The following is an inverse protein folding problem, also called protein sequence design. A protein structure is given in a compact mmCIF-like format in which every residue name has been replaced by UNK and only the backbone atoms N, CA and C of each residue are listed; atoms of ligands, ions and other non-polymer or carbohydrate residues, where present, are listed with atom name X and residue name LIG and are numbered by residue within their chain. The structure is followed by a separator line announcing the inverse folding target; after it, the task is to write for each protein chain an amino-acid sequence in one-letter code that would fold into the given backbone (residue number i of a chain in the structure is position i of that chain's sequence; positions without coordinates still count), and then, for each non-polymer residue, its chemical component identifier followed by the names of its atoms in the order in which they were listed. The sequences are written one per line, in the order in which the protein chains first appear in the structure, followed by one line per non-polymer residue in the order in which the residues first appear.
data_IF_919625207397
#
_entry.id   IF_919625207397
#
_cell.length_a   1.000
_cell.length_b   1.000
_cell.length_c   1.000
_cell.angle_alpha   90.00
_cell.angle_beta   90.00
_cell.angle_gamma   90.00
#
_symmetry.space_group_name_H-M   'P 1'
#
loop_
_entity.id
_entity.type
_entity.pdbx_description
1 polymer ?
#
# COMPACT_ATOMS: atom_id res chain seq x y z
N UNK A 1 -15.38 11.54 -13.79
CA UNK A 1 -15.18 12.49 -12.31
C UNK A 1 -13.68 13.10 -12.99
N UNK A 2 -14.05 14.97 -12.46
CA UNK A 2 -12.74 15.11 -12.67
C UNK A 2 -12.30 16.13 -11.50
N UNK A 3 -11.09 16.52 -11.39
CA UNK A 3 -10.59 16.99 -10.27
C UNK A 3 -10.16 16.70 -9.04
N UNK A 4 -9.97 15.13 -9.09
CA UNK A 4 -10.28 14.27 -8.10
C UNK A 4 -8.41 13.95 -7.88
N UNK A 5 -8.26 13.83 -6.71
CA UNK A 5 -7.07 13.02 -5.87
C UNK A 5 -7.32 11.57 -5.88
N UNK A 6 -6.65 11.14 -6.37
CA UNK A 6 -6.83 9.40 -6.28
C UNK A 6 -5.77 8.69 -5.20
N UNK A 7 -5.76 8.22 -4.53
CA UNK A 7 -4.39 7.24 -3.97
C UNK A 7 -4.85 5.53 -4.47
N UNK A 8 -3.06 4.95 -4.93
CA UNK A 8 -3.27 3.87 -4.87
C UNK A 8 -2.46 3.21 -3.80
N UNK A 9 -3.14 2.06 -3.64
CA UNK A 9 -2.54 1.27 -2.59
C UNK A 9 -1.54 0.62 -2.54
N UNK A 10 -1.07 0.47 -3.55
CA UNK A 10 -0.05 0.02 -3.96
C UNK A 10 -0.17 -1.33 -5.11
N UNK A 11 0.61 -2.26 -5.41
CA UNK A 11 0.95 -3.26 -6.62
C UNK A 11 0.72 -2.39 -8.17
N UNK A 12 0.94 -1.53 -8.07
CA UNK A 12 0.89 -0.49 -9.07
C UNK A 12 1.46 -1.05 -10.45
N UNK A 13 2.31 -2.13 -10.62
CA UNK A 13 2.96 -2.56 -11.50
C UNK A 13 4.37 -2.63 -12.50
N UNK A 14 5.08 -1.34 -11.53
CA UNK A 14 6.06 -0.42 -11.78
C UNK A 14 7.51 -1.74 -11.56
N UNK A 15 7.99 -2.11 -12.30
CA UNK A 15 8.91 -3.15 -12.65
C UNK A 15 8.99 -4.57 -13.61
N UNK A 16 7.54 -4.50 -13.61
CA UNK A 16 7.49 -5.25 -15.17
C UNK A 16 7.31 -4.38 -15.89
N UNK A 17 7.76 -5.54 -17.30
CA UNK A 17 8.70 -4.69 -18.66
C UNK A 17 7.36 -4.66 -19.23
N UNK A 18 6.08 -4.80 -18.84
CA UNK A 18 4.75 -4.82 -19.96
C UNK A 18 4.06 -3.37 -19.17
N UNK A 19 4.12 -2.55 -18.31
CA UNK A 19 3.95 -1.67 -17.86
C UNK A 19 5.23 -0.27 -17.88
N UNK A 20 6.09 -1.06 -17.32
CA UNK A 20 7.76 -0.24 -17.81
C UNK A 20 7.60 0.22 -19.47
N UNK A 21 7.17 -0.48 -20.17
CA UNK A 21 6.87 -0.04 -21.82
C UNK A 21 6.72 1.29 -22.00
N UNK A 22 6.48 2.45 -20.68
CA UNK A 22 6.55 3.66 -20.56
C UNK A 22 4.49 3.80 -21.87
N UNK A 23 4.21 3.17 -22.06
CA UNK A 23 3.10 3.40 -23.08
C UNK A 23 1.51 3.24 -22.20
N UNK A 24 1.39 2.60 -21.41
CA UNK A 24 0.41 2.32 -20.81
C UNK A 24 0.51 4.01 -19.78
N UNK A 25 1.45 4.07 -18.77
CA UNK A 25 1.77 5.03 -17.85
C UNK A 25 1.82 6.11 -18.59
N UNK A 26 2.03 6.62 -19.56
CA UNK A 26 1.96 7.77 -20.33
C UNK A 26 0.51 8.13 -20.64
N UNK A 27 -0.16 7.07 -21.34
CA UNK A 27 -1.57 7.20 -21.93
C UNK A 27 -2.46 7.54 -20.41
N UNK A 28 -2.16 6.83 -18.95
CA UNK A 28 -2.90 7.27 -17.89
C UNK A 28 -2.56 8.46 -17.18
N UNK A 29 -1.18 8.88 -17.30
CA UNK A 29 -0.90 10.83 -17.23
C UNK A 29 -1.51 10.99 -18.00
N UNK A 30 -2.16 10.80 -19.21
CA UNK A 30 -2.83 12.04 -19.98
C UNK A 30 -3.95 11.93 -20.02
N UNK A 31 -4.08 10.93 -19.70
CA UNK A 31 -5.78 10.85 -19.02
C UNK A 31 -6.12 11.50 -17.82
N UNK A 32 -5.47 10.97 -16.80
CA UNK A 32 -5.67 12.46 -15.61
C UNK A 32 -5.41 13.73 -16.44
N UNK A 33 -4.35 14.01 -16.55
CA UNK A 33 -4.29 15.18 -17.26
C UNK A 33 -5.56 16.67 -17.83
N UNK A 34 -6.08 15.28 -18.63
CA UNK A 34 -7.17 15.77 -19.17
C UNK A 34 -8.35 15.90 -18.36
N UNK A 35 -8.83 15.00 -17.34
CA UNK A 35 -9.53 15.23 -16.10
C UNK A 35 -9.32 15.96 -15.34
N UNK A 36 -7.86 17.02 -15.11
CA UNK A 36 -7.41 17.26 -14.09
C UNK A 36 -7.16 16.85 -12.74
N UNK A 37 -7.31 15.54 -12.78
CA UNK A 37 -7.03 13.87 -11.55
C UNK A 37 -5.51 14.32 -11.61
N UNK A 38 -5.17 14.27 -10.16
CA UNK A 38 -3.86 13.70 -9.94
C UNK A 38 -4.16 11.95 -8.76
N UNK A 39 -3.21 11.34 -9.03
CA UNK A 39 -2.73 9.54 -8.90
C UNK A 39 -1.61 10.00 -7.77
N UNK A 40 -1.84 10.09 -6.78
CA UNK A 40 -0.32 9.32 -5.79
C UNK A 40 -0.35 8.25 -5.39
N UNK A 41 0.68 7.07 -5.70
CA UNK A 41 1.10 5.65 -5.63
C UNK A 41 1.99 5.65 -4.30
N UNK A 42 1.70 4.52 -3.94
CA UNK A 42 2.42 3.78 -2.58
C UNK A 42 2.97 2.84 -3.51
N UNK A 43 4.50 2.18 -3.22
CA UNK A 43 4.49 0.61 -3.36
C UNK A 43 4.41 -0.48 -2.61
N UNK A 44 3.81 -1.40 -3.58
CA UNK A 44 3.45 -2.86 -3.13
C UNK A 44 4.38 -3.31 -3.16
N UNK A 45 4.60 -4.83 -3.16
CA UNK A 45 5.20 -6.31 -3.03
C UNK A 45 5.66 -6.62 -4.51
N UNK A 46 4.40 -6.00 -5.78
CA UNK A 46 4.96 -6.20 -7.32
C UNK A 46 5.43 -5.04 -7.42
N UNK A 47 5.78 -4.55 -6.92
CA UNK A 47 6.45 -2.65 -7.42
C UNK A 47 7.98 -2.85 -7.17
N UNK A 48 8.66 -2.82 -8.14
CA UNK A 48 10.37 -2.60 -8.05
C UNK A 48 10.91 -1.04 -7.07
N UNK A 49 10.79 -1.42 -6.03
CA UNK A 49 11.11 -0.08 -5.01
C UNK A 49 12.14 1.08 -5.47
N UNK A 50 13.13 0.74 -6.66
CA UNK A 50 14.00 1.76 -7.13
C UNK A 50 13.56 2.78 -8.20
N UNK A 51 11.84 2.58 -8.46
CA UNK A 51 11.16 3.82 -8.61
C UNK A 51 10.93 4.98 -7.79
N UNK A 52 10.79 4.70 -6.56
CA UNK A 52 10.33 5.62 -5.51
C UNK A 52 11.41 6.36 -4.91
N UNK A 53 11.91 6.94 -5.59
CA UNK A 53 13.22 7.83 -5.37
C UNK A 53 12.44 9.73 -5.33
N UNK A 54 11.85 10.19 -5.26
CA UNK A 54 10.56 11.09 -5.32
C UNK A 54 10.96 11.91 -6.00
N UNK A 55 11.29 11.40 -7.24
CA UNK A 55 11.63 11.96 -9.14
C UNK A 55 10.38 11.33 -9.48
N UNK A 56 9.69 12.61 -9.96
CA UNK A 56 8.34 12.26 -10.54
C UNK A 56 8.89 12.10 -12.01
N UNK A 57 8.33 10.82 -12.63
CA UNK A 57 8.38 10.32 -13.87
C UNK A 57 7.24 10.95 -14.79
N UNK A 58 6.31 11.29 -14.36
CA UNK A 58 5.07 11.79 -14.75
C UNK A 58 4.19 13.14 -13.94
N UNK A 59 3.89 13.88 -14.83
CA UNK A 59 3.26 14.87 -14.00
C UNK A 59 1.59 14.95 -12.94
N UNK A 60 0.91 13.80 -13.57
CA UNK A 60 -0.18 13.02 -12.67
C UNK A 60 0.02 12.13 -12.06
N UNK A 61 0.88 11.34 -12.31
CA UNK A 61 0.96 10.09 -11.62
C UNK A 61 2.10 10.55 -10.72
N UNK A 62 2.12 10.36 -9.46
CA UNK A 62 2.82 10.84 -8.34
C UNK A 62 3.47 9.84 -7.41
N UNK A 63 4.87 8.96 -7.64
CA UNK A 63 5.57 7.78 -7.19
C UNK A 63 6.08 8.18 -5.94
N UNK A 64 5.19 7.81 -4.15
CA UNK A 64 5.44 8.79 -3.35
C UNK A 64 6.64 7.80 -2.17
N UNK A 65 7.39 8.29 -2.06
CA UNK A 65 8.69 7.28 -1.32
C UNK A 65 7.79 6.93 0.12
N UNK A 66 8.40 5.88 0.90
CA UNK A 66 8.26 5.83 1.81
C UNK A 66 8.15 6.76 3.28
N UNK A 67 7.01 6.89 3.96
CA UNK A 67 6.87 7.84 5.26
C UNK A 67 6.80 9.20 4.18
N UNK A 68 6.13 9.73 3.03
CA UNK A 68 5.94 10.81 2.72
C UNK A 68 4.65 11.10 3.09
N UNK A 69 4.42 12.43 3.85
CA UNK A 69 3.31 12.88 3.49
C UNK A 69 2.43 14.26 2.44
N UNK A 70 1.31 13.87 1.81
CA UNK A 70 1.13 14.85 1.24
C UNK A 70 -0.25 15.35 1.89
N UNK A 71 -0.59 16.49 1.45
CA UNK A 71 -1.78 17.24 1.78
C UNK A 71 -2.58 17.08 1.18
N UNK A 72 -3.98 16.48 0.92
CA UNK A 72 -5.01 16.42 0.21
C UNK A 72 -6.57 16.74 0.44
N UNK A 73 -7.19 17.77 0.25
CA UNK A 73 -8.14 18.54 0.27
C UNK A 73 -8.07 18.84 1.85
N UNK A 74 -7.62 19.10 2.79
CA UNK A 74 -7.16 19.53 3.70
C UNK A 74 -6.78 18.60 4.87
N UNK A 75 -6.52 17.41 4.55
CA UNK A 75 -6.14 15.78 4.98
C UNK A 75 -4.48 15.64 4.97
N UNK A 76 -4.39 15.54 5.88
CA UNK A 76 -2.48 14.87 6.01
C UNK A 76 -2.79 13.66 5.66
N UNK A 77 -2.14 12.82 4.52
CA UNK A 77 -2.00 11.75 4.63
C UNK A 77 -0.93 10.95 4.55
N UNK A 78 -0.79 10.02 5.24
CA UNK A 78 0.93 9.30 5.30
C UNK A 78 0.48 8.23 4.38
N UNK A 79 1.78 8.26 3.53
CA UNK A 79 2.19 6.80 2.24
C UNK A 79 3.20 5.99 2.90
N UNK A 80 2.67 4.74 3.41
CA UNK A 80 4.06 3.64 3.41
C UNK A 80 3.89 2.69 3.06
N UNK A 81 4.93 2.21 1.81
CA UNK A 81 4.34 1.07 1.01
C UNK A 81 5.53 -0.08 1.46
N UNK A 82 5.06 -1.62 0.40
CA UNK A 82 5.90 -2.61 0.99
C UNK A 82 5.13 -3.38 1.63
N UNK A 83 5.08 -4.59 1.00
CA UNK A 83 4.92 -6.11 1.82
C UNK A 83 6.21 -7.17 1.32
N UNK A 84 5.28 -8.52 2.00
CA UNK A 84 6.32 -9.66 2.03
C UNK A 84 5.19 -10.49 1.19
N UNK A 85 6.34 -10.57 0.15
CA UNK A 85 5.54 -11.85 -1.13
C UNK A 85 5.45 -13.13 -0.53
N UNK A 86 4.35 -13.92 -0.37
CA UNK A 86 3.96 -15.00 -0.34
C UNK A 86 5.14 -16.18 -1.58
N UNK A 87 4.89 -15.02 -2.43
CA UNK A 87 5.59 -16.38 -3.75
C UNK A 87 6.89 -16.12 -4.09
N UNK A 88 7.39 -15.53 -2.91
CA UNK A 88 9.18 -14.80 -3.42
C UNK A 88 10.30 -15.69 -3.62
N UNK A 89 10.02 -16.86 -3.42
CA UNK A 89 11.39 -18.15 -3.51
C UNK A 89 10.95 -18.23 -5.03
N UNK A 90 9.42 -18.98 -5.81
CA UNK A 90 9.51 -18.71 -7.31
C UNK A 90 9.55 -17.32 -7.66
N UNK A 91 9.40 -16.34 -7.87
CA UNK A 91 9.72 -15.06 -7.87
C UNK A 91 10.83 -14.62 -8.24
N UNK A 92 11.95 -14.88 -6.81
CA UNK A 92 13.44 -15.19 -7.20
C UNK A 92 14.36 -16.17 -8.41
N UNK A 93 13.66 -17.01 -9.00
CA UNK A 93 13.90 -18.32 -9.43
C UNK A 93 13.81 -17.62 -11.17
N UNK A 94 12.27 -16.62 -11.06
CA UNK A 94 12.34 -15.88 -12.56
C UNK A 94 13.02 -14.44 -12.90
N UNK A 95 13.80 -14.31 -11.86
CA UNK A 95 14.98 -13.52 -12.46
C UNK A 95 14.52 -11.79 -12.42
N UNK A 96 13.25 -11.11 -12.62
CA UNK A 96 13.13 -10.31 -12.71
C UNK A 96 11.78 -9.17 -12.38
N UNK A 97 11.31 -10.31 -10.66
CA UNK A 97 9.99 -10.14 -10.60
C UNK A 97 10.12 -9.84 -9.03
N UNK A 98 11.15 -9.85 -8.80
CA UNK A 98 11.04 -10.06 -6.64
C UNK A 98 12.15 -8.87 -6.03
N UNK A 99 12.35 -8.06 -5.29
CA UNK A 99 13.84 -7.23 -4.52
C UNK A 99 13.38 -7.54 -3.35
N UNK A 100 14.53 -7.67 -3.06
CA UNK A 100 14.93 -7.86 -1.51
C UNK A 100 14.16 -7.04 -0.75
N UNK A 101 14.02 -5.71 -1.16
CA UNK A 101 13.52 -4.27 -0.29
C UNK A 101 12.47 -4.39 -0.68
N UNK A 102 11.16 -5.04 -1.15
CA UNK A 102 10.01 -5.26 -1.68
C UNK A 102 9.35 -4.94 -0.05
N UNK A 103 9.69 -5.45 1.00
CA UNK A 103 8.94 -5.81 2.28
C UNK A 103 9.37 -4.25 3.02
N UNK A 104 7.89 -4.16 3.77
CA UNK A 104 7.95 -2.57 4.34
C UNK A 104 8.93 -2.94 5.90
N UNK A 105 9.43 -1.70 6.19
CA UNK A 105 10.27 -1.53 7.10
C UNK A 105 9.96 -0.94 8.21
N UNK A 106 9.59 -0.80 9.04
CA UNK A 106 9.02 0.01 10.34
C UNK A 106 10.60 1.17 10.94
N UNK A 107 10.10 2.69 10.77
CA UNK A 107 10.85 3.59 10.73
C UNK A 107 10.39 4.47 12.03
N UNK A 108 10.70 3.82 13.15
CA UNK A 108 10.54 4.19 14.68
C UNK A 108 10.64 5.69 14.82
N UNK A 109 12.06 6.28 14.57
CA UNK A 109 12.03 7.52 14.69
C UNK A 109 11.75 8.66 13.90
N UNK A 110 11.51 8.35 12.66
CA UNK A 110 10.50 8.63 11.59
C UNK A 110 8.83 8.86 12.51
N UNK A 111 7.89 7.88 12.53
CA UNK A 111 6.62 7.72 12.98
C UNK A 111 6.95 8.84 14.30
N UNK A 112 8.05 8.47 14.90
CA UNK A 112 7.67 9.58 16.59
C UNK A 112 7.50 11.06 16.76
N UNK A 113 8.40 11.47 15.14
CA UNK A 113 8.34 13.07 14.83
C UNK A 113 6.80 13.40 14.51
N UNK A 114 6.16 12.65 13.48
CA UNK A 114 4.80 12.94 12.85
C UNK A 114 3.78 13.61 13.61
N UNK A 115 2.95 14.53 13.38
CA UNK A 115 2.15 15.45 13.60
C UNK A 115 0.95 15.33 12.58
N UNK A 116 -0.03 15.40 13.52
CA UNK A 116 -1.59 16.19 11.91
C UNK A 116 -1.58 14.99 11.23
N UNK A 117 -1.23 13.80 11.65
CA UNK A 117 -2.29 12.63 10.43
C UNK A 117 -3.47 12.29 10.36
N UNK A 118 -4.01 12.47 9.47
CA UNK A 118 -5.41 12.35 9.89
C UNK A 118 -5.94 11.07 9.19
N UNK A 119 -5.09 10.38 7.51
CA UNK A 119 -5.26 9.64 7.07
C UNK A 119 -3.98 8.47 6.83
N UNK A 120 -4.07 7.39 7.11
CA UNK A 120 -2.79 6.65 6.89
C UNK A 120 -2.92 5.63 5.69
N UNK A 121 -2.03 5.35 4.60
CA UNK A 121 -2.28 4.43 3.10
C UNK A 121 -0.93 3.17 3.68
N UNK A 122 -1.39 2.30 3.50
CA UNK A 122 -0.25 1.01 3.57
C UNK A 122 -0.51 0.19 2.36
N UNK A 123 0.36 -0.40 1.90
CA UNK A 123 0.06 -1.60 1.65
C UNK A 123 -0.09 -2.95 1.93
N UNK A 124 -0.01 -3.37 3.37
CA UNK A 124 -0.35 -4.15 4.29
C UNK A 124 -0.94 -3.91 5.78
N UNK A 125 -1.48 -4.82 6.33
CA UNK A 125 -2.41 -4.46 7.64
C UNK A 125 -1.69 -4.87 8.72
N UNK A 126 -2.26 -3.97 9.93
CA UNK A 126 -1.85 -4.31 11.11
C UNK A 126 -2.38 -5.66 11.44
N UNK A 127 -1.52 -6.31 12.56
CA UNK A 127 -2.28 -7.68 12.96
C UNK A 127 -3.91 -7.70 13.39
N UNK A 128 -4.32 -7.14 13.87
CA UNK A 128 -6.09 -6.63 14.92
C UNK A 128 -6.80 -6.30 13.05
N UNK A 129 -6.17 -5.93 12.16
CA UNK A 129 -6.85 -5.26 10.79
C UNK A 129 -6.64 -6.51 9.32
N UNK A 130 -5.84 -7.24 9.71
CA UNK A 130 -5.44 -8.25 8.80
C UNK A 130 -7.20 -8.99 8.72
N UNK A 131 -7.48 -8.89 7.44
CA UNK A 131 -9.03 -9.11 7.13
C UNK A 131 -9.05 -10.78 7.49
N UNK A 132 -10.53 -11.26 8.26
CA UNK A 132 -10.65 -12.48 8.33
C UNK A 132 -11.51 -12.63 7.27
N UNK A 133 -11.85 -12.92 6.36
CA UNK A 133 -12.40 -13.06 5.35
C UNK A 133 -11.70 -13.75 3.77
N UNK A 134 -10.36 -13.60 3.99
CA UNK A 134 -9.21 -14.49 3.47
C UNK A 134 -9.48 -15.85 3.15
N UNK A 135 -10.57 -16.51 2.36
CA UNK A 135 -10.96 -17.78 1.90
C UNK A 135 -10.23 -18.57 2.09
N UNK A 136 -10.10 -20.24 2.24
CA UNK A 136 -9.58 -20.77 2.65
C UNK A 136 -8.57 -21.40 1.50
N UNK A 137 -8.94 -20.82 0.27
CA UNK A 137 -7.57 -21.14 -0.71
C UNK A 137 -6.57 -20.27 -0.93
N UNK A 138 -6.82 -18.88 0.09
CA UNK A 138 -5.33 -18.03 -0.15
C UNK A 138 -4.29 -18.51 1.29
N UNK A 139 -5.33 -18.89 2.14
CA UNK A 139 -4.51 -19.48 3.59
C UNK A 139 -3.87 -20.87 3.49
N UNK A 140 -4.24 -22.01 1.94
CA UNK A 140 -4.08 -22.75 1.41
C UNK A 140 -2.86 -22.65 0.75
N UNK A 141 -3.02 -21.47 0.11
CA UNK A 141 -2.11 -20.75 -0.89
C UNK A 141 -0.24 -20.55 0.17
N UNK A 142 -0.66 -20.07 1.36
CA UNK A 142 0.33 -19.22 1.87
C UNK A 142 0.81 -20.40 2.11
N UNK A 143 0.53 -21.80 2.73
CA UNK A 143 1.07 -22.82 3.11
C UNK A 143 1.65 -23.77 1.90
N UNK A 144 1.27 -23.91 1.02
CA UNK A 144 1.87 -24.08 -0.33
C UNK A 144 3.52 -23.51 -0.33
N UNK A 145 3.60 -22.05 -0.18
CA UNK A 145 4.84 -21.69 -0.40
C UNK A 145 5.40 -21.77 0.55
N UNK A 146 5.18 -21.57 2.03
CA UNK A 146 6.04 -21.75 3.56
C UNK A 146 6.67 -23.11 3.34
N UNK A 147 6.40 -24.17 2.80
CA UNK A 147 6.95 -25.47 2.25
C UNK A 147 8.22 -25.01 1.86
N UNK A 148 8.60 -24.17 0.63
CA UNK A 148 9.78 -23.76 0.11
C UNK A 148 10.42 -23.12 0.85
N UNK A 149 9.65 -22.69 1.73
CA UNK A 149 10.33 -21.02 2.22
C UNK A 149 9.89 -21.23 4.32
N UNK A 150 10.66 -21.79 5.11
CA UNK A 150 10.45 -22.31 6.33
C UNK A 150 10.35 -20.74 7.31
N UNK A 151 10.71 -19.61 6.78
CA UNK A 151 10.52 -18.33 7.12
C UNK A 151 9.35 -17.34 7.02
N UNK A 152 9.05 -17.74 6.03
CA UNK A 152 8.01 -17.18 5.68
C UNK A 152 6.63 -16.61 6.53
N UNK A 153 6.36 -18.02 7.50
CA UNK A 153 4.96 -17.73 8.51
C UNK A 153 5.39 -16.74 9.66
N UNK A 154 7.05 -16.53 9.60
CA UNK A 154 7.26 -15.78 11.21
C UNK A 154 7.68 -14.49 10.05
N UNK A 155 7.94 -14.39 8.97
CA UNK A 155 7.99 -12.63 8.29
C UNK A 155 6.81 -12.23 8.27
N UNK A 156 5.92 -12.87 7.85
CA UNK A 156 4.09 -12.43 7.76
C UNK A 156 3.98 -12.10 9.30
N UNK A 157 4.46 -12.53 10.56
CA UNK A 157 3.61 -12.06 11.60
C UNK A 157 4.62 -11.24 12.14
N UNK A 158 5.71 -11.26 12.14
CA UNK A 158 6.76 -9.53 12.32
C UNK A 158 6.22 -8.12 11.53
N UNK A 159 5.91 -8.53 10.28
CA UNK A 159 5.99 -7.72 9.05
C UNK A 159 3.98 -7.05 9.75
N UNK A 160 3.77 -8.57 10.13
CA UNK A 160 1.93 -7.67 11.27
C UNK A 160 2.41 -6.98 12.04
N UNK A 161 3.16 -7.23 12.78
CA UNK A 161 3.35 -7.17 14.41
C UNK A 161 4.18 -5.31 14.01
N UNK A 162 4.98 -5.44 13.09
CA UNK A 162 5.60 -4.17 13.00
C UNK A 162 4.75 -2.84 12.68
N UNK A 163 3.76 -3.24 11.86
CA UNK A 163 2.79 -2.70 11.44
C UNK A 163 1.47 -2.13 12.77
N UNK A 164 1.37 -2.92 13.57
CA UNK A 164 1.08 -3.02 14.76
C UNK A 164 1.35 -1.58 15.40
N UNK A 165 2.70 -1.64 15.60
CA UNK A 165 3.52 -1.13 16.54
C UNK A 165 3.57 0.78 15.65
N UNK A 166 3.56 0.63 14.27
CA UNK A 166 3.56 1.72 13.34
C UNK A 166 2.24 2.55 13.93
N UNK A 167 1.25 1.67 14.24
CA UNK A 167 -0.06 2.26 14.61
C UNK A 167 -0.25 2.85 16.16
N UNK A 168 0.60 2.04 16.94
CA UNK A 168 0.69 2.37 18.43
C UNK A 168 1.56 3.89 18.74
N UNK A 169 2.60 3.80 17.86
CA UNK A 169 3.59 5.22 18.10
C UNK A 169 2.30 6.06 17.32
N UNK A 170 2.05 6.25 15.75
CA UNK A 170 1.17 7.08 15.34
C UNK A 170 0.17 7.53 16.09
N UNK A 171 -0.91 6.76 16.94
CA UNK A 171 -1.48 7.21 17.73
C UNK A 171 -1.30 7.87 18.59
N UNK A 172 -0.48 8.26 19.14
CA UNK A 172 0.10 8.68 20.43
C UNK A 172 0.05 9.93 20.51
N UNK A 173 0.34 10.65 18.92
CA UNK A 173 0.62 12.61 18.69
C UNK A 173 -0.56 12.69 17.21
N UNK A 174 -1.45 11.76 16.80
CA UNK A 174 -2.20 12.19 15.44
C UNK A 174 -3.62 11.25 15.94
N UNK A 175 -4.67 12.57 15.29
CA UNK A 175 -6.02 12.18 15.43
C UNK A 175 -6.15 11.47 14.07
N UNK A 176 -5.72 10.14 14.12
CA UNK A 176 -6.25 9.54 12.47
C UNK A 176 -7.64 8.77 12.72
N UNK A 177 -7.95 9.60 11.59
CA UNK A 177 -9.55 8.54 11.05
C UNK A 177 -9.60 7.16 10.59
N UNK A 178 -8.86 7.59 9.30
CA UNK A 178 -8.74 6.32 8.48
C UNK A 178 -7.68 5.58 8.05
N UNK A 179 -7.27 4.23 7.90
CA UNK A 179 -6.39 3.48 7.46
C UNK A 179 -6.51 2.71 6.33
N UNK A 180 -6.00 2.87 5.31
CA UNK A 180 -6.52 2.13 4.21
C UNK A 180 -5.31 1.42 3.78
N UNK A 181 -5.82 0.68 2.82
CA UNK A 181 -4.53 -0.55 2.50
C UNK A 181 -5.13 -1.84 1.65
N UNK A 182 -3.84 -2.49 1.09
CA UNK A 182 -3.98 -3.35 0.26
C UNK A 182 -4.22 -4.66 -0.02
N UNK A 183 -3.30 -5.46 -1.04
CA UNK A 183 -2.32 -6.53 -1.10
C UNK A 183 -3.44 -7.31 -0.55
N UNK A 184 -4.69 -7.83 0.23
CA UNK A 184 -5.62 -9.35 0.28
C UNK A 184 -6.23 -9.37 -0.71
N UNK A 185 -6.37 -8.26 -1.68
CA UNK A 185 -7.98 -8.80 -2.82
C UNK A 185 -8.96 -9.18 -2.49
N UNK A 186 -9.56 -8.46 -1.58
CA UNK A 186 -10.73 -8.29 -0.63
C UNK A 186 -11.09 -7.25 -0.21
N UNK A 187 -12.32 -6.74 0.00
CA UNK A 187 -13.22 -5.87 0.74
C UNK A 187 -13.51 -5.93 2.00
N UNK A 188 -12.98 -5.56 3.18
CA UNK A 188 -13.63 -5.51 4.16
C UNK A 188 -13.20 -4.25 5.15
N UNK A 189 -13.89 -4.03 6.16
CA UNK A 189 -13.77 -2.82 6.99
C UNK A 189 -13.66 -2.83 8.55
N UNK A 190 -12.56 -3.25 9.58
CA UNK A 190 -12.42 -3.15 10.81
C UNK A 190 -12.11 -1.86 11.28
N UNK A 191 -12.80 -1.63 12.42
CA UNK A 191 -13.36 -0.40 13.56
C UNK A 191 -12.07 -0.78 14.79
N UNK A 192 -11.02 -0.39 15.05
CA UNK A 192 -10.30 -0.46 16.02
C UNK A 192 -9.90 1.21 16.76
N UNK A 193 -10.02 1.27 17.95
CA UNK A 193 -10.08 2.10 18.45
C UNK A 193 -10.61 3.60 18.30
N UNK A 194 -12.25 3.31 17.36
CA UNK A 194 -12.43 4.50 16.19
C UNK A 194 -11.45 4.80 15.19
N UNK A 195 -10.38 4.07 14.62
CA UNK A 195 -10.11 4.13 13.50
C UNK A 195 -10.81 3.43 12.71
N UNK A 196 -10.95 3.31 11.09
CA UNK A 196 -11.79 2.71 10.05
C UNK A 196 -10.12 1.99 9.31
N UNK A 197 -9.99 1.62 9.71
CA UNK A 197 -9.56 -0.19 8.94
C UNK A 197 -10.16 -0.36 7.60
N UNK A 198 -9.18 -0.32 5.99
CA UNK A 198 -10.42 -0.43 4.91
C UNK A 198 -9.41 -1.24 4.35
N UNK A 199 -9.18 -2.44 4.07
CA UNK A 199 -8.49 -2.68 2.68
C UNK A 199 -9.48 -2.63 1.38
N UNK A 200 -8.88 -2.28 0.65
CA UNK A 200 -9.64 -1.85 -0.98
C UNK A 200 -8.73 -3.52 -1.64
N UNK A 201 -10.18 -3.67 -2.18
CA UNK A 201 -9.94 -4.79 -3.11
C UNK A 201 -9.40 -4.60 -4.45
N UNK A 202 -9.14 -5.57 -5.14
CA UNK A 202 -8.57 -5.16 -6.88
C UNK A 202 -9.85 -4.59 -7.64
N UNK A 203 -9.66 -3.59 -8.52
CA UNK A 203 -10.66 -2.88 -9.22
C UNK A 203 -11.69 -2.28 -8.26
N UNK A 204 -11.68 -1.85 -7.20
CA UNK A 204 -12.37 -1.57 -6.26
C UNK A 204 -11.67 0.05 -5.75
N UNK A 205 -12.98 1.22 -5.45
CA UNK A 205 -12.48 2.44 -4.97
C UNK A 205 -13.00 2.82 -4.21
N UNK A 206 -12.78 3.63 -2.95
CA UNK A 206 -13.39 3.97 -1.62
C UNK A 206 -13.46 6.23 -1.81
N UNK A 207 -14.27 6.31 -1.76
CA UNK A 207 -14.50 7.68 -1.91
C UNK A 207 -14.82 8.08 0.10
N UNK A 208 -13.35 8.49 0.30
CA UNK A 208 -13.17 9.29 1.75
C UNK A 208 -14.07 9.96 2.03
N UNK A 209 -14.45 10.69 1.14
CA UNK A 209 -15.49 12.53 1.43
C UNK A 209 -16.93 11.63 1.88
N UNK A 210 -17.23 10.76 1.41
CA UNK A 210 -18.90 10.11 1.04
C UNK A 210 -18.92 9.13 2.30
N UNK A 211 -18.21 8.07 2.50
CA UNK A 211 -17.70 6.72 3.16
C UNK A 211 -18.47 5.68 2.08
N UNK A 212 -18.24 6.15 0.62
CA UNK A 212 -19.21 5.32 -0.23
C UNK A 212 -18.08 4.33 -0.78
N UNK A 213 -18.01 3.07 -1.31
CA UNK A 213 -17.58 2.46 -2.01
C UNK A 213 -18.23 2.97 -4.07
N UNK A 214 -17.16 3.22 -4.76
CA UNK A 214 -17.61 3.79 -5.66
C UNK A 214 -17.30 3.12 -6.85
#
# INVERSE_FOLDING_TARGET
MEGLNLFHVGDFGMGDSIINGGVILKRLDAKLKATNNTMWVIRGNHDNPAFWTGDHMYDNIKLIPDYTVVEIEGKRVLGVGGAISVDRVPRMAMMNFWWPDEVFVLEREILAEMRDIDVVVTHTAPHFAHPVGINGFVRGFVRGFAKDDPLLIQMLAQERNDLTEMYDILKENNNITDWLYGHFHTNEVTLHEGVKFRVIGINDTYDLRTDIEV
#
